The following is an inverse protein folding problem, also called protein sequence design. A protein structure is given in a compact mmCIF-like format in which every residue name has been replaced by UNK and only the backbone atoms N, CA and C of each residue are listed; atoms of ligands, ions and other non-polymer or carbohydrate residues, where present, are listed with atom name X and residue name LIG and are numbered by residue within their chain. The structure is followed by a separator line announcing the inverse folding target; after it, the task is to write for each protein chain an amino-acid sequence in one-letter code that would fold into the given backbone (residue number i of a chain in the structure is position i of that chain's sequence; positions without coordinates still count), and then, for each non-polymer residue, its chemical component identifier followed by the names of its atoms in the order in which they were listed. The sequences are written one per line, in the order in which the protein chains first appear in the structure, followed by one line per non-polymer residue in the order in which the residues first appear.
data_IF_834454731669
#
_entry.id   IF_834454731669
#
_cell.length_a   1.000
_cell.length_b   1.000
_cell.length_c   1.000
_cell.angle_alpha   90.00
_cell.angle_beta   90.00
_cell.angle_gamma   90.00
#
_symmetry.space_group_name_H-M   'P 1'
#
loop_
_entity.id
_entity.type
_entity.pdbx_description
1 polymer ?
#
# COMPACT_ATOMS: atom_id res chain seq x y z
N UNK A 1 -14.95 -7.05 8.48
CA UNK A 1 -13.97 -7.09 7.91
C UNK A 1 -13.84 -5.46 7.12
N UNK A 2 -12.80 -5.63 7.21
CA UNK A 2 -12.19 -4.33 6.84
C UNK A 2 -12.05 -4.64 5.22
N UNK A 3 -11.89 -3.63 4.50
CA UNK A 3 -11.05 -3.85 3.24
C UNK A 3 -9.75 -3.14 3.48
N UNK A 4 -8.76 -4.42 2.17
CA UNK A 4 -7.22 -4.15 2.69
C UNK A 4 -6.64 -3.89 1.37
N UNK A 5 -5.93 -3.17 1.35
CA UNK A 5 -5.12 -2.93 -0.38
C UNK A 5 -3.66 -2.52 -0.19
N UNK A 6 -2.86 -3.32 -0.58
CA UNK A 6 -1.26 -3.39 -0.40
C UNK A 6 -0.97 -2.44 -1.37
N UNK A 7 0.84 -2.04 -1.37
CA UNK A 7 1.50 -0.92 -2.53
C UNK A 7 2.74 -1.63 -2.59
N UNK A 8 3.13 -2.00 -3.04
CA UNK A 8 4.69 -2.85 -3.32
C UNK A 8 5.49 -2.48 -4.52
N UNK A 9 7.08 -2.81 -4.36
CA UNK A 9 7.79 -2.22 -5.61
C UNK A 9 7.47 -3.46 -6.45
N UNK A 10 7.34 -2.93 -7.62
CA UNK A 10 7.57 -3.61 -9.10
C UNK A 10 8.15 -4.72 -8.95
N UNK A 11 9.37 -4.51 -8.50
CA UNK A 11 10.51 -5.28 -8.35
C UNK A 11 9.61 -6.74 -7.28
N UNK A 12 9.01 -6.43 -6.33
CA UNK A 12 8.48 -7.60 -5.74
C UNK A 12 7.49 -8.66 -6.73
N UNK A 13 6.44 -7.82 -7.28
CA UNK A 13 5.91 -8.56 -8.09
C UNK A 13 6.32 -9.27 -9.01
N UNK A 14 7.49 -9.12 -9.43
CA UNK A 14 8.08 -9.27 -10.48
C UNK A 14 8.61 -11.02 -9.59
N UNK A 15 9.39 -10.91 -8.38
CA UNK A 15 10.20 -11.34 -7.23
C UNK A 15 9.09 -12.62 -7.06
N UNK A 16 7.84 -12.65 -6.40
CA UNK A 16 6.33 -13.39 -6.25
C UNK A 16 6.00 -13.99 -7.55
N UNK A 17 5.97 -13.40 -8.63
CA UNK A 17 5.32 -14.19 -10.14
C UNK A 17 6.60 -15.10 -10.37
N UNK A 18 7.94 -15.31 -10.13
CA UNK A 18 8.88 -15.81 -10.62
C UNK A 18 9.35 -16.70 -9.29
N UNK A 19 8.64 -16.64 -7.85
CA UNK A 19 8.49 -17.82 -7.05
C UNK A 19 7.80 -18.22 -7.33
N UNK A 20 7.77 -19.46 -7.12
CA UNK A 20 6.50 -20.15 -6.83
C UNK A 20 6.26 -20.97 -5.42
N UNK A 21 5.98 -19.75 -4.83
CA UNK A 21 5.55 -19.62 -3.66
C UNK A 21 4.42 -18.55 -2.82
N UNK A 22 3.53 -20.06 -2.49
CA UNK A 22 2.16 -19.44 -1.94
C UNK A 22 2.38 -18.19 -0.86
N UNK A 23 3.02 -18.85 -0.30
CA UNK A 23 3.31 -17.47 0.93
C UNK A 23 4.34 -16.73 1.40
N UNK A 24 4.72 -16.03 -0.49
CA UNK A 24 5.74 -15.12 -0.30
C UNK A 24 5.66 -13.30 0.42
N UNK A 25 4.60 -13.57 0.48
CA UNK A 25 4.13 -12.30 1.57
C UNK A 25 4.44 -12.07 3.03
N UNK A 26 4.78 -13.86 3.60
CA UNK A 26 4.82 -14.17 4.77
C UNK A 26 6.23 -13.91 5.53
N UNK A 27 7.45 -13.62 4.50
CA UNK A 27 8.30 -13.30 4.63
C UNK A 27 8.85 -12.11 4.56
N UNK A 28 9.23 -11.01 5.15
CA UNK A 28 9.07 -9.62 4.94
C UNK A 28 10.66 -9.83 4.15
N UNK A 29 11.61 -10.64 3.73
CA UNK A 29 12.83 -10.50 3.04
C UNK A 29 12.55 -10.86 1.57
N UNK A 30 11.84 -11.59 1.67
CA UNK A 30 10.76 -11.44 -0.28
C UNK A 30 10.78 -10.02 -0.46
N UNK A 31 9.99 -8.78 0.15
CA UNK A 31 9.63 -7.78 -0.07
C UNK A 31 11.19 -6.72 -0.56
N UNK A 32 10.69 -6.26 -1.18
CA UNK A 32 11.74 -4.71 -1.97
C UNK A 32 11.67 -3.68 -1.54
N UNK A 33 12.66 -3.45 -0.25
CA UNK A 33 12.23 -1.65 0.68
C UNK A 33 12.36 -0.49 -0.67
N UNK A 34 11.31 -0.11 0.11
CA UNK A 34 11.21 1.31 -0.57
C UNK A 34 12.90 2.21 -0.63
N UNK A 35 13.33 3.40 -1.49
CA UNK A 35 14.17 3.89 -0.73
C UNK A 35 13.70 5.07 -0.33
N UNK A 36 14.68 5.82 0.45
CA UNK A 36 13.97 7.34 1.18
C UNK A 36 13.57 8.19 0.56
N UNK A 37 13.77 8.40 -0.57
CA UNK A 37 13.06 9.00 -1.73
C UNK A 37 11.57 9.05 -1.79
N UNK A 38 11.40 7.60 -2.71
CA UNK A 38 10.28 6.62 -2.52
C UNK A 38 9.44 6.81 -1.39
N UNK A 39 9.68 6.97 -0.19
CA UNK A 39 8.94 6.81 0.77
C UNK A 39 8.50 8.35 1.48
N UNK A 40 9.79 9.35 0.99
CA UNK A 40 9.59 10.69 1.26
C UNK A 40 8.31 10.99 -0.11
N UNK A 41 8.26 10.62 -1.08
CA UNK A 41 6.79 10.34 -2.42
C UNK A 41 6.11 9.82 -1.55
N UNK A 42 6.27 8.98 -1.30
CA UNK A 42 4.41 8.22 -0.81
C UNK A 42 3.74 8.82 0.38
N UNK A 43 4.90 9.18 1.36
CA UNK A 43 4.23 10.16 2.65
C UNK A 43 3.94 11.62 1.63
N UNK A 44 4.26 12.33 0.93
CA UNK A 44 4.06 13.49 0.20
C UNK A 44 2.86 13.28 -0.80
N UNK A 45 2.06 12.17 -1.09
CA UNK A 45 1.38 11.98 -1.70
C UNK A 45 0.19 11.72 -0.61
N UNK A 46 0.09 10.76 -0.10
CA UNK A 46 -0.59 10.63 1.30
C UNK A 46 -1.54 11.94 2.27
N UNK A 47 -0.16 12.61 2.18
CA UNK A 47 -0.30 14.08 2.42
C UNK A 47 -1.18 15.23 2.16
N UNK A 48 -1.13 14.79 0.66
CA UNK A 48 -2.03 15.87 -0.36
C UNK A 48 -2.95 15.22 -0.48
N UNK A 49 -3.38 13.60 -0.42
CA UNK A 49 -4.56 12.93 -0.56
C UNK A 49 -5.79 13.49 0.71
N UNK A 50 -5.17 14.34 1.52
CA UNK A 50 -5.85 14.60 2.95
C UNK A 50 -5.41 13.40 4.14
N UNK A 51 -5.07 12.49 4.24
CA UNK A 51 -4.35 11.41 4.87
C UNK A 51 -3.39 12.39 6.06
N UNK A 52 -3.89 12.47 7.20
CA UNK A 52 -2.84 12.91 8.51
C UNK A 52 -2.19 11.90 9.03
N UNK A 53 -0.67 12.28 9.18
CA UNK A 53 0.10 11.27 9.71
C UNK A 53 -0.30 11.14 11.19
N UNK A 54 -0.64 9.60 12.32
CA UNK A 54 -0.79 9.70 13.39
C UNK A 54 -0.14 9.70 14.24
N UNK A 55 1.02 8.64 13.96
CA UNK A 55 1.94 7.87 14.25
C UNK A 55 3.44 7.55 13.79
N UNK A 56 4.15 7.55 14.51
CA UNK A 56 5.60 7.09 13.97
C UNK A 56 6.31 6.12 14.25
N UNK A 57 6.20 4.65 14.18
CA UNK A 57 6.95 3.97 15.47
C UNK A 57 8.10 3.03 14.52
N UNK A 58 8.71 2.47 15.20
CA UNK A 58 10.03 1.81 14.50
C UNK A 58 9.11 0.68 13.45
N UNK A 59 8.02 0.06 13.69
CA UNK A 59 7.68 -0.89 12.07
C UNK A 59 6.96 0.25 10.67
N UNK A 60 6.72 1.46 11.08
CA UNK A 60 6.90 2.35 10.28
C UNK A 60 5.48 3.60 10.30
N UNK A 61 5.26 4.54 9.55
CA UNK A 61 4.14 5.54 9.61
C UNK A 61 2.59 5.54 9.40
N UNK A 62 1.86 6.03 10.44
CA UNK A 62 0.80 5.31 10.52
C UNK A 62 -0.36 6.56 9.61
N UNK A 63 -1.08 6.34 9.29
CA UNK A 63 -1.57 7.57 8.95
C UNK A 63 -3.39 7.24 8.63
N UNK A 64 -4.11 8.24 9.25
CA UNK A 64 -5.70 8.32 8.86
C UNK A 64 -6.01 9.19 7.73
N UNK A 65 -7.00 9.37 7.40
CA UNK A 65 -7.75 10.05 6.42
C UNK A 65 -8.55 10.63 7.20
N UNK A 66 -9.20 12.03 6.54
CA UNK A 66 -9.63 13.23 8.21
C UNK A 66 -11.30 12.78 7.72
N UNK A 67 -11.59 12.48 6.70
CA UNK A 67 -12.90 12.44 6.30
C UNK A 67 -13.88 10.87 5.56
N UNK A 68 -12.82 10.00 5.73
CA UNK A 68 -12.78 8.55 5.30
C UNK A 68 -12.54 7.54 6.34
N UNK A 69 -13.34 6.44 6.79
CA UNK A 69 -12.91 5.79 7.48
C UNK A 69 -11.70 4.80 7.27
N UNK A 70 -10.37 5.13 6.94
CA UNK A 70 -9.52 4.68 6.01
C UNK A 70 -8.07 5.24 6.68
N UNK A 71 -7.20 4.20 6.94
CA UNK A 71 -6.07 4.14 7.60
C UNK A 71 -4.66 3.65 6.72
N UNK A 72 -3.83 3.98 6.79
CA UNK A 72 -2.35 3.89 5.61
C UNK A 72 -1.63 3.63 6.39
N UNK A 73 -0.59 2.61 6.71
CA UNK A 73 0.56 2.18 7.11
C UNK A 73 1.72 2.15 6.19
N UNK A 74 2.45 3.22 5.98
CA UNK A 74 3.77 3.34 5.50
C UNK A 74 5.06 2.38 6.16
N UNK A 75 5.11 1.62 5.55
CA UNK A 75 6.65 1.12 6.05
C UNK A 75 7.97 0.76 5.07
N UNK A 76 8.60 0.58 5.86
CA UNK A 76 10.05 0.39 4.89
C UNK A 76 9.84 -0.63 3.27
N UNK A 77 8.89 -0.70 3.37
CA UNK A 77 8.90 -2.36 2.94
C UNK A 77 7.98 -1.99 2.07
N UNK A 78 6.30 -1.73 1.67
CA UNK A 78 5.33 -1.61 1.76
C UNK A 78 4.27 -0.48 2.16
N UNK A 79 3.17 0.32 1.80
CA UNK A 79 2.41 0.88 2.03
C UNK A 79 0.61 0.16 1.96
N UNK A 80 0.40 0.20 3.28
CA UNK A 80 -1.32 -0.94 3.46
C UNK A 80 -1.99 -0.11 3.71
N UNK A 81 -2.78 0.29 3.28
CA UNK A 81 -4.14 0.79 3.06
C UNK A 81 -5.69 -0.04 4.17
N UNK A 82 -5.58 -0.06 5.12
CA UNK A 82 -7.16 -0.26 5.35
C UNK A 82 -8.42 0.72 5.58
N UNK A 83 -9.44 0.16 5.27
CA UNK A 83 -10.48 0.62 5.01
C UNK A 83 -11.98 0.23 5.75
N UNK A 84 -12.61 0.99 6.42
CA UNK A 84 -13.76 0.08 7.23
C UNK A 84 -14.52 -0.16 6.01
N UNK A 85 -15.80 -0.72 6.30
CA UNK A 85 -16.82 -1.65 5.86
C UNK A 85 -17.72 -0.26 4.62
N UNK A 86 -17.72 0.97 4.80
CA UNK A 86 -18.24 2.13 4.00
C UNK A 86 -17.74 1.60 2.33
N UNK A 87 -18.48 1.72 1.49
CA UNK A 87 -17.97 2.11 0.01
C UNK A 87 -17.44 2.90 -0.37
N UNK A 88 -17.58 4.07 0.01
CA UNK A 88 -16.79 5.32 0.28
C UNK A 88 -15.52 4.67 0.01
N UNK A 89 -15.31 4.50 1.61
CA UNK A 89 -14.04 4.77 1.88
C UNK A 89 -13.29 3.36 1.03
N UNK A 90 -14.07 2.28 0.58
CA UNK A 90 -12.80 0.89 -0.03
C UNK A 90 -12.67 1.67 -1.42
N UNK A 91 -13.47 2.69 -2.44
CA UNK A 91 -13.43 2.91 -3.61
C UNK A 91 -12.21 3.97 -3.33
N UNK A 92 -12.26 4.85 -2.18
CA UNK A 92 -11.26 5.99 -2.24
C UNK A 92 -9.79 5.42 -1.93
N UNK A 93 -9.64 4.50 -0.78
CA UNK A 93 -8.53 3.56 -0.74
C UNK A 93 -7.95 2.99 -1.74
N UNK A 94 -8.76 2.17 -2.66
CA UNK A 94 -8.55 1.79 -4.02
C UNK A 94 -7.98 2.34 -4.79
N UNK A 95 -8.50 3.63 -5.32
CA UNK A 95 -7.97 5.21 -5.90
C UNK A 95 -7.01 5.50 -5.94
N UNK A 96 -6.51 5.86 -4.44
CA UNK A 96 -5.72 6.25 -3.95
C UNK A 96 -4.39 5.72 -4.23
N UNK A 97 -4.80 4.10 -3.70
CA UNK A 97 -3.40 3.35 -4.54
C UNK A 97 -2.92 2.94 -5.68
N UNK A 98 -4.26 2.84 -6.42
CA UNK A 98 -3.70 3.32 -7.87
C UNK A 98 -3.52 4.40 -8.53
N UNK A 99 -3.70 5.23 -8.18
CA UNK A 99 -2.45 7.00 -8.42
C UNK A 99 -1.11 6.45 -8.22
N UNK A 100 -0.67 5.97 -7.21
CA UNK A 100 0.23 5.80 -6.61
C UNK A 100 0.97 4.88 -7.74
N UNK A 101 0.57 3.98 -8.10
CA UNK A 101 0.96 2.62 -9.05
C UNK A 101 1.36 3.68 -11.17
N UNK A 102 0.68 5.40 -10.80
CA UNK A 102 0.67 5.18 -11.87
C UNK A 102 1.94 5.81 -12.77
N UNK A 103 2.99 5.85 -11.67
CA UNK A 103 4.48 6.24 -11.95
C UNK A 103 4.94 4.45 -12.55
N UNK A 104 4.81 3.51 -12.39
CA UNK A 104 5.05 2.47 -13.15
C UNK A 104 6.60 1.92 -11.89
N UNK A 105 6.76 2.78 -10.83
CA UNK A 105 7.31 2.45 -9.37
C UNK A 105 7.03 1.19 -8.74
N UNK A 106 5.53 1.22 -8.71
CA UNK A 106 4.97 0.63 -7.42
C UNK A 106 3.74 -0.35 -8.58
N UNK A 107 3.53 -1.15 -7.66
CA UNK A 107 2.14 -2.20 -8.08
C UNK A 107 1.09 -2.03 -6.90
N UNK A 108 -0.01 -2.44 -6.89
CA UNK A 108 -1.28 -2.30 -6.22
C UNK A 108 -1.58 -4.16 -6.63
N UNK A 109 -1.24 -4.57 -5.22
CA UNK A 109 -1.82 -5.72 -4.67
C UNK A 109 -3.33 -5.82 -3.81
N UNK A 110 -4.21 -6.52 -4.36
CA UNK A 110 -5.45 -6.72 -3.35
C UNK A 110 -5.54 -7.95 -3.24
N UNK A 111 -5.73 -8.49 -2.01
CA UNK A 111 -5.72 -9.75 -1.90
C UNK A 111 -7.46 -10.53 -1.77
N UNK A 112 -8.04 -9.13 -1.84
CA UNK A 112 -9.11 -9.26 -2.14
C UNK A 112 -9.68 -9.65 -3.36
N UNK A 113 -9.47 -8.96 -3.89
CA UNK A 113 -9.57 -8.81 -5.41
C UNK A 113 -8.67 -9.39 -6.48
N UNK A 114 -8.12 -10.59 -6.09
CA UNK A 114 -7.39 -11.65 -6.98
C UNK A 114 -6.29 -11.42 -7.24
N UNK A 115 -5.28 -10.39 -5.77
CA UNK A 115 -3.96 -10.45 -6.35
C UNK A 115 -3.86 -8.85 -7.05
N UNK A 116 -2.68 -8.94 -7.58
CA UNK A 116 -2.13 -8.08 -8.48
C UNK A 116 -2.84 -7.26 -9.45
N UNK A 117 -2.82 -6.01 -9.43
CA UNK A 117 -3.75 -5.18 -10.17
C UNK A 117 -3.08 -5.33 -11.72
N UNK A 118 -3.69 -5.89 -12.86
CA UNK A 118 -3.05 -6.03 -13.71
C UNK A 118 -3.81 -4.40 -15.20
N UNK A 119 -2.97 -3.66 -15.07
CA UNK A 119 -2.61 -2.75 -16.20
C UNK A 119 -2.99 -3.22 -17.59
#
# INVERSE_FOLDING_TARGET
MSYDVQLFKSETKTKEQSSDNENFFDDEKNLVPFTSEEIKYLRECLESYGYVQNESRADGQSFAHEEFTITALLTDRGLYFNAGFDTDSIFEAGMTASELTDSGTFEKYDPQNGGWEEL
#
